data_IF_186575235489
#
_entry.id   IF_186575235489
#
_cell.length_a   1.000
_cell.length_b   1.000
_cell.length_c   1.000
_cell.angle_alpha   90.00
_cell.angle_beta   90.00
_cell.angle_gamma   90.00
#
_symmetry.space_group_name_H-M   'P 1'
#
loop_
_entity.id
_entity.type
_entity.pdbx_description
1 polymer ?
#
# COMPACT_ATOMS: atom_id res chain seq x y z
N UNK A 1 -19.66 -33.74 -11.31
CA UNK A 1 -19.10 -33.59 -10.22
C UNK A 1 -17.29 -33.05 -10.14
N UNK A 2 -17.11 -32.12 -11.09
CA UNK A 2 -15.57 -31.88 -10.88
C UNK A 2 -15.47 -30.02 -11.31
N UNK A 3 -15.40 -29.77 -9.72
CA UNK A 3 -15.34 -28.25 -9.65
C UNK A 3 -13.83 -27.58 -10.25
N UNK A 4 -13.63 -26.58 -11.50
CA UNK A 4 -13.01 -26.11 -12.08
C UNK A 4 -12.71 -24.62 -11.21
N UNK A 5 -11.75 -25.09 -10.81
CA UNK A 5 -11.04 -24.12 -9.47
C UNK A 5 -9.98 -23.26 -10.65
N UNK A 6 -11.16 -22.25 -11.67
CA UNK A 6 -10.60 -21.39 -12.16
C UNK A 6 -10.42 -20.28 -11.62
N UNK A 7 -9.23 -20.36 -10.98
CA UNK A 7 -8.13 -19.56 -9.97
C UNK A 7 -8.27 -18.48 -11.26
N UNK A 8 -9.29 -17.46 -11.27
CA UNK A 8 -9.34 -15.91 -11.85
C UNK A 8 -8.06 -15.22 -11.84
N UNK A 9 -6.64 -15.83 -13.06
CA UNK A 9 -5.99 -14.74 -12.84
C UNK A 9 -6.53 -13.94 -13.66
N UNK A 10 -7.66 -12.57 -12.94
CA UNK A 10 -6.72 -11.31 -12.79
C UNK A 10 -6.02 -11.01 -13.35
N UNK A 11 -5.20 -10.64 -14.26
CA UNK A 11 -4.46 -9.96 -14.62
C UNK A 11 -3.98 -8.65 -14.09
N UNK A 12 -3.49 -9.09 -12.23
CA UNK A 12 -3.59 -7.98 -11.61
C UNK A 12 -2.36 -7.17 -12.18
N UNK A 13 -2.38 -6.13 -12.62
CA UNK A 13 -1.68 -4.92 -12.88
C UNK A 13 -0.26 -5.06 -11.98
N UNK A 14 0.48 -4.95 -13.12
CA UNK A 14 1.93 -5.37 -12.54
C UNK A 14 1.97 -4.73 -11.06
N UNK A 15 1.90 -5.02 -9.88
CA UNK A 15 2.35 -4.57 -8.42
C UNK A 15 3.19 -3.59 -8.49
N UNK A 16 2.69 -2.03 -8.31
CA UNK A 16 3.33 -1.46 -8.28
C UNK A 16 3.85 -0.99 -6.50
N UNK A 17 4.77 -0.68 -5.89
CA UNK A 17 5.05 -0.82 -4.50
C UNK A 17 4.46 0.74 -4.12
N UNK A 18 4.12 1.11 -3.11
CA UNK A 18 3.87 2.26 -2.43
C UNK A 18 5.16 2.85 -1.62
N UNK A 19 6.06 3.69 -2.40
CA UNK A 19 7.32 4.14 -1.80
C UNK A 19 6.92 4.73 -0.38
N UNK A 20 8.20 4.40 -0.18
CA UNK A 20 8.16 5.10 1.70
C UNK A 20 8.32 6.55 2.21
N UNK A 21 7.50 6.75 2.60
CA UNK A 21 7.03 8.42 2.91
C UNK A 21 5.36 8.66 2.73
N UNK A 22 4.93 7.81 1.69
CA UNK A 22 3.62 8.41 1.37
C UNK A 22 2.71 8.31 2.46
N UNK A 23 1.60 8.83 2.57
CA UNK A 23 0.49 9.45 3.34
C UNK A 23 -0.47 8.08 3.01
N UNK A 24 -1.04 7.17 4.42
CA UNK A 24 -2.05 6.13 4.06
C UNK A 24 -2.87 6.34 4.92
N UNK A 25 -4.17 5.95 5.06
CA UNK A 25 -5.71 6.09 5.56
C UNK A 25 -5.70 3.96 5.43
N UNK A 26 -6.07 3.83 6.47
CA UNK A 26 -6.38 2.56 6.85
C UNK A 26 -7.96 2.34 6.46
N UNK A 27 -8.25 1.28 4.98
CA UNK A 27 -8.83 1.00 5.03
C UNK A 27 -10.92 0.60 6.42
N UNK A 28 -10.58 -0.15 7.00
CA UNK A 28 -11.73 -0.30 8.21
C UNK A 28 -10.61 0.42 9.08
N UNK A 29 -9.60 0.47 9.69
CA UNK A 29 -9.72 1.15 10.97
C UNK A 29 -9.41 2.62 11.19
N UNK A 30 -9.52 2.94 9.73
CA UNK A 30 -9.36 4.53 9.47
C UNK A 30 -8.27 5.21 9.94
N UNK A 31 -7.26 4.62 10.72
CA UNK A 31 -6.03 5.47 11.01
C UNK A 31 -5.17 6.09 10.40
N UNK A 32 -4.08 7.37 10.11
CA UNK A 32 -3.58 7.40 8.76
C UNK A 32 -1.94 7.32 9.39
N UNK A 33 -1.37 7.58 8.18
CA UNK A 33 0.19 7.43 9.02
C UNK A 33 1.34 7.07 7.56
N UNK A 34 2.13 7.18 7.68
CA UNK A 34 3.32 7.27 6.55
C UNK A 34 3.25 5.81 6.29
N UNK A 35 3.88 5.22 5.12
CA UNK A 35 4.67 3.85 5.09
C UNK A 35 5.92 4.10 5.08
N UNK A 36 6.67 3.44 6.21
CA UNK A 36 8.11 2.93 6.19
C UNK A 36 8.92 2.16 6.29
N UNK A 37 8.18 1.39 5.46
CA UNK A 37 9.13 0.00 4.68
C UNK A 37 7.85 -1.48 4.14
N UNK A 38 8.38 -2.28 4.16
CA UNK A 38 8.00 -3.76 4.39
C UNK A 38 8.53 -4.40 5.33
N UNK A 39 7.80 -5.29 5.93
CA UNK A 39 8.10 -6.29 6.87
C UNK A 39 7.33 -7.99 5.93
N UNK A 40 8.44 -9.13 5.89
CA UNK A 40 8.22 -10.10 5.11
C UNK A 40 7.38 -10.95 6.81
N UNK A 41 6.54 -11.52 6.19
CA UNK A 41 5.92 -12.47 7.45
C UNK A 41 6.29 -13.93 6.95
N UNK A 42 6.36 -14.72 8.14
CA UNK A 42 6.94 -16.04 8.10
C UNK A 42 5.71 -17.41 7.69
N UNK A 43 4.43 -16.41 7.98
CA UNK A 43 3.53 -17.40 7.62
C UNK A 43 2.04 -16.59 7.36
N UNK A 44 0.96 -17.27 7.54
CA UNK A 44 -0.54 -16.54 7.58
C UNK A 44 -1.04 -15.88 6.27
N UNK A 45 -2.34 -15.60 6.15
CA UNK A 45 -2.77 -15.01 5.36
C UNK A 45 -2.41 -13.39 4.93
N UNK A 46 -3.40 -12.70 4.14
CA UNK A 46 -2.98 -11.14 4.24
C UNK A 46 -1.59 -10.81 4.10
N UNK A 47 -1.53 -10.50 2.63
CA UNK A 47 0.10 -10.48 2.04
C UNK A 47 -0.31 -9.38 0.75
N UNK A 48 0.76 -8.67 0.93
CA UNK A 48 1.18 -7.83 -0.47
C UNK A 48 0.92 -9.01 -1.79
N UNK A 49 0.81 -8.36 -3.01
CA UNK A 49 0.79 -9.27 -3.65
C UNK A 49 2.26 -10.10 -4.46
N UNK A 50 3.01 -9.32 -3.36
CA UNK A 50 4.47 -10.29 -3.78
C UNK A 50 4.40 -11.73 -2.76
N UNK A 51 2.90 -11.88 -1.92
CA UNK A 51 2.71 -13.25 -1.23
C UNK A 51 3.61 -13.74 -0.39
N UNK A 52 4.62 -12.58 0.07
CA UNK A 52 5.77 -12.60 1.25
C UNK A 52 5.60 -11.03 2.40
N UNK A 53 4.93 -9.95 1.99
CA UNK A 53 5.28 -9.15 3.08
C UNK A 53 4.09 -8.03 3.20
N UNK A 54 3.80 -7.69 3.78
CA UNK A 54 3.22 -6.47 4.76
C UNK A 54 3.56 -4.77 4.37
N UNK A 55 2.67 -4.05 4.44
CA UNK A 55 3.00 -2.54 4.73
C UNK A 55 3.69 -2.48 6.29
N UNK A 56 4.79 -1.72 6.72
CA UNK A 56 4.63 -0.80 7.96
C UNK A 56 4.25 0.47 7.75
N UNK A 57 3.16 0.73 8.65
CA UNK A 57 2.52 1.91 8.64
C UNK A 57 3.13 2.89 10.08
N UNK A 58 3.89 3.86 9.59
CA UNK A 58 3.71 4.58 10.99
C UNK A 58 2.63 5.51 11.37
N UNK A 59 2.23 5.29 12.39
CA UNK A 59 1.09 6.28 12.85
C UNK A 59 1.60 6.94 13.65
N UNK A 60 2.67 7.41 14.11
CA UNK A 60 2.75 8.16 15.41
C UNK A 60 2.98 7.16 16.68
N UNK A 61 2.83 6.16 16.89
CA UNK A 61 2.87 5.42 18.19
C UNK A 61 3.63 4.81 18.27
N UNK A 62 4.30 4.06 19.39
CA UNK A 62 5.71 3.57 19.77
C UNK A 62 5.19 2.16 18.59
N UNK A 63 4.35 1.67 18.47
CA UNK A 63 4.04 0.43 17.94
C UNK A 63 3.57 0.74 16.67
N UNK A 64 3.75 0.32 15.12
CA UNK A 64 3.79 0.13 14.06
C UNK A 64 2.94 -0.73 13.55
N UNK A 65 1.63 -0.12 12.77
CA UNK A 65 0.62 -0.79 12.53
C UNK A 65 1.30 -1.93 11.00
N UNK A 66 0.90 -2.97 10.84
CA UNK A 66 1.07 -3.59 9.41
C UNK A 66 -0.72 -3.92 8.81
N UNK A 67 -0.16 -3.67 7.32
CA UNK A 67 -1.53 -3.81 6.19
C UNK A 67 -1.03 -4.45 5.09
N UNK A 68 -1.42 -4.77 4.63
CA UNK A 68 -1.99 -5.54 3.09
C UNK A 68 -2.03 -3.95 2.30
N UNK A 69 -1.45 -3.83 0.96
CA UNK A 69 -1.91 -2.81 -0.08
C UNK A 69 -3.59 -3.06 -0.04
N UNK A 70 -4.35 -3.77 -0.03
CA UNK A 70 -5.88 -3.62 -0.17
C UNK A 70 -6.43 -3.05 0.69
N UNK A 71 -5.88 -3.27 1.96
CA UNK A 71 -6.60 -2.72 3.16
C UNK A 71 -6.52 -0.71 3.15
N UNK A 72 -5.33 -0.51 2.25
CA UNK A 72 -4.65 0.77 1.96
C UNK A 72 -5.71 1.59 1.34
N UNK A 73 -5.37 2.61 1.77
CA UNK A 73 -6.02 4.15 1.21
C UNK A 73 -5.01 5.07 0.73
N UNK A 74 -4.23 5.64 -0.02
CA UNK A 74 -3.58 6.42 -0.75
C UNK A 74 -3.63 7.35 -0.65
N UNK A 75 -3.64 8.74 0.44
CA UNK A 75 -3.89 9.66 0.63
C UNK A 75 -3.38 10.87 -0.57
N UNK A 76 -4.04 11.70 -1.09
CA UNK A 76 -3.60 13.09 -2.14
C UNK A 76 -4.19 14.05 -1.67
N UNK A 77 -3.35 15.26 -2.32
CA UNK A 77 -3.75 16.73 -1.95
C UNK A 77 -5.18 17.24 -2.69
N UNK A 78 -6.09 18.18 -2.62
CA UNK A 78 -6.63 18.81 -3.97
C UNK A 78 -6.19 18.83 -5.06
N UNK A 79 -5.46 18.71 -5.40
CA UNK A 79 -4.76 18.87 -7.10
C UNK A 79 -4.33 16.94 -7.22
N UNK A 80 -4.72 16.16 -6.71
CA UNK A 80 -4.85 14.23 -6.54
C UNK A 80 -3.63 14.30 -6.86
N UNK A 81 -2.46 14.98 -5.88
CA UNK A 81 -1.03 14.66 -5.77
C UNK A 81 -0.67 14.04 -4.85
N UNK A 82 -0.10 12.79 -4.23
CA UNK A 82 -0.12 12.10 -3.36
C UNK A 82 0.71 12.75 -2.65
N UNK A 83 0.18 12.93 -1.02
CA UNK A 83 0.99 13.27 -0.31
C UNK A 83 1.78 12.54 0.77
N UNK A 84 3.38 12.90 1.37
CA UNK A 84 4.67 12.44 0.96
C UNK A 84 5.29 13.04 2.11
N UNK A 85 6.01 12.42 3.28
CA UNK A 85 6.90 12.91 4.09
C UNK A 85 7.94 13.90 3.31
N UNK A 86 8.13 15.25 3.40
CA UNK A 86 9.18 16.14 3.17
C UNK A 86 9.58 15.50 1.76
N UNK A 87 8.91 15.29 0.66
CA UNK A 87 9.21 15.21 -0.48
C UNK A 87 9.04 16.82 -0.91
N UNK A 88 9.47 17.20 -2.21
CA UNK A 88 9.46 17.72 -3.23
C UNK A 88 8.09 17.76 -4.11
N UNK A 89 7.60 18.93 -4.89
CA UNK A 89 6.34 18.44 -5.73
C UNK A 89 6.58 17.55 -6.65
N UNK A 90 7.35 17.76 -7.45
CA UNK A 90 8.03 17.15 -8.74
C UNK A 90 8.84 15.46 -8.70
N UNK A 91 8.86 15.01 -7.79
CA UNK A 91 8.58 13.74 -6.50
C UNK A 91 7.23 13.29 -6.79
N UNK A 92 6.64 14.50 -5.73
CA UNK A 92 5.08 13.30 -5.34
C UNK A 92 4.31 12.91 -7.02
N UNK A 93 4.29 14.13 -7.87
CA UNK A 93 3.96 13.96 -9.33
C UNK A 93 4.49 12.49 -10.11
N UNK A 94 5.71 12.23 -9.87
CA UNK A 94 6.35 11.06 -10.32
C UNK A 94 5.79 9.68 -9.72
N UNK A 95 5.60 9.93 -8.37
CA UNK A 95 4.50 8.99 -8.07
C UNK A 95 3.85 9.04 -8.04
N UNK A 96 2.78 9.75 -8.14
CA UNK A 96 1.18 10.04 -8.55
C UNK A 96 1.12 9.85 -9.49
N UNK A 97 1.73 9.68 -10.75
CA UNK A 97 1.78 9.21 -11.89
C UNK A 97 1.94 7.44 -11.97
N UNK A 98 2.86 6.75 -11.36
CA UNK A 98 3.63 5.52 -11.00
C UNK A 98 2.85 4.81 -10.49
N UNK A 99 1.75 5.65 -9.35
CA UNK A 99 0.39 4.55 -8.58
C UNK A 99 -0.91 4.58 -9.41
N UNK A 100 -0.86 5.28 -9.99
CA UNK A 100 -2.54 5.61 -11.10
C UNK A 100 -2.43 4.98 -12.21
N UNK A 101 -0.93 4.41 -12.87
CA UNK A 101 -0.96 3.61 -13.94
C UNK A 101 -1.84 1.96 -13.82
#
# INVERSE_FOLDING_TARGET
>A
MSDSKQGRLETRRSWVRIPDGTMVRHRREGHQGFIDGLTELAGGPDRNPDGRTQYRVNIGESARKLAVEDDLLILTDADGVVLMLRQKVEYRSCVSKQLHD
#
